data_IF_725342534470
#
_entry.id   IF_725342534470
#
_cell.length_a   1.000
_cell.length_b   1.000
_cell.length_c   1.000
_cell.angle_alpha   90.00
_cell.angle_beta   90.00
_cell.angle_gamma   90.00
#
_symmetry.space_group_name_H-M   'P 1'
#
loop_
_entity.id
_entity.type
_entity.pdbx_description
1 polymer ?
#
# COMPACT_ATOMS: atom_id res chain seq x y z
N UNK A 1 4.67 37.20 -26.60
CA UNK A 1 3.55 35.96 -26.25
C UNK A 1 4.17 35.49 -25.19
N UNK A 2 3.22 35.54 -24.23
CA UNK A 2 3.55 34.64 -22.58
C UNK A 2 2.96 33.42 -22.89
N UNK A 3 3.88 32.38 -22.33
CA UNK A 3 3.58 30.99 -22.26
C UNK A 3 2.85 31.03 -21.11
N UNK A 4 1.65 30.40 -21.71
CA UNK A 4 0.58 30.40 -20.56
C UNK A 4 1.12 28.91 -19.70
N UNK A 5 1.86 28.64 -19.28
CA UNK A 5 2.63 27.94 -18.30
C UNK A 5 1.09 26.98 -17.93
N UNK A 6 0.39 25.72 -18.20
CA UNK A 6 -0.89 25.57 -17.50
C UNK A 6 -0.15 24.99 -16.38
N UNK A 7 -0.87 25.84 -15.25
CA UNK A 7 -0.24 25.27 -13.63
C UNK A 7 -1.47 24.16 -13.29
N UNK A 8 -0.51 23.27 -12.73
CA UNK A 8 -1.22 22.19 -12.44
C UNK A 8 -0.86 20.79 -12.96
N UNK A 9 0.27 20.19 -12.25
CA UNK A 9 0.84 18.76 -12.49
C UNK A 9 -0.84 17.56 -12.58
N UNK A 10 -0.95 17.28 -14.15
CA UNK A 10 -1.96 16.48 -13.70
C UNK A 10 -1.93 15.19 -13.57
N UNK A 11 -0.78 14.20 -13.55
CA UNK A 11 -0.51 13.15 -12.78
C UNK A 11 -0.94 13.17 -11.45
N UNK A 12 -0.28 14.55 -10.61
CA UNK A 12 -0.20 14.38 -9.20
C UNK A 12 -1.96 14.71 -8.84
N UNK A 13 -2.81 15.72 -9.53
CA UNK A 13 -3.90 16.38 -9.45
C UNK A 13 -4.84 14.91 -9.60
N UNK A 14 -4.74 13.92 -9.92
CA UNK A 14 -5.18 12.31 -10.69
C UNK A 14 -4.85 11.54 -9.77
N UNK A 15 -3.80 11.42 -9.29
CA UNK A 15 -2.88 10.81 -7.37
C UNK A 15 -4.17 11.19 -6.71
N UNK A 16 -3.99 12.43 -6.33
CA UNK A 16 -5.25 12.77 -5.17
C UNK A 16 -6.31 12.69 -5.42
N UNK A 17 -6.86 12.54 -6.63
CA UNK A 17 -8.44 12.33 -6.66
C UNK A 17 -8.80 10.51 -6.19
N UNK A 18 -7.71 9.86 -6.98
CA UNK A 18 -7.34 8.43 -6.07
C UNK A 18 -7.15 8.25 -4.91
N UNK A 19 -6.51 9.42 -4.53
CA UNK A 19 -6.36 8.82 -2.63
C UNK A 19 -7.16 9.17 -1.65
N UNK A 20 -8.22 10.29 -2.46
CA UNK A 20 -8.58 11.14 -1.55
C UNK A 20 -10.16 9.96 -2.10
N UNK A 21 -10.21 9.75 -3.01
CA UNK A 21 -11.86 8.53 -3.61
C UNK A 21 -11.33 7.37 -2.97
N UNK A 22 -10.47 6.91 -2.92
CA UNK A 22 -10.20 5.65 -1.70
C UNK A 22 -10.28 5.42 -0.53
N UNK A 23 -9.33 6.37 0.26
CA UNK A 23 -9.79 7.01 1.35
C UNK A 23 -11.06 7.51 1.94
N UNK A 24 -12.00 7.72 1.19
CA UNK A 24 -13.18 8.17 1.75
C UNK A 24 -13.65 6.69 1.38
N UNK A 25 -13.59 6.24 0.27
CA UNK A 25 -14.73 4.78 0.74
C UNK A 25 -14.06 3.92 1.65
N UNK A 26 -13.01 3.76 2.42
CA UNK A 26 -12.34 2.99 3.42
C UNK A 26 -13.19 3.67 4.51
N UNK A 27 -12.93 4.83 4.30
CA UNK A 27 -13.94 5.67 5.46
C UNK A 27 -15.61 5.32 5.79
N UNK A 28 -15.99 5.25 4.76
CA UNK A 28 -17.61 4.96 4.67
C UNK A 28 -17.87 3.40 4.76
N UNK A 29 -16.87 2.68 4.18
CA UNK A 29 -17.34 1.58 4.48
C UNK A 29 -17.25 0.80 6.23
N UNK A 30 -16.50 1.48 6.85
CA UNK A 30 -16.23 1.33 8.38
C UNK A 30 -16.61 2.07 9.30
N UNK A 31 -17.53 2.89 8.48
CA UNK A 31 -18.30 3.82 9.36
C UNK A 31 -19.47 3.08 10.49
N UNK A 32 -19.60 1.80 10.42
CA UNK A 32 -20.56 0.82 11.09
C UNK A 32 -19.51 0.29 12.35
N UNK A 33 -18.27 0.17 12.17
CA UNK A 33 -17.18 -0.38 12.75
C UNK A 33 -17.01 0.04 14.00
N UNK A 34 -16.76 -0.50 15.10
CA UNK A 34 -16.48 0.26 16.27
C UNK A 34 -14.81 0.38 16.08
N UNK A 35 -14.76 1.40 16.61
CA UNK A 35 -13.26 1.91 16.73
C UNK A 35 -12.36 1.91 18.20
N UNK A 36 -13.16 2.04 19.09
CA UNK A 36 -12.55 1.77 20.09
C UNK A 36 -11.53 3.10 20.75
N UNK A 37 -10.62 2.70 21.76
CA UNK A 37 -9.36 3.82 21.63
C UNK A 37 -8.36 3.12 21.36
N UNK A 38 -6.87 4.08 21.29
CA UNK A 38 -5.99 3.84 20.87
C UNK A 38 -5.23 2.54 21.53
N UNK A 39 -5.31 2.84 22.95
CA UNK A 39 -5.05 1.63 23.80
C UNK A 39 -6.12 0.10 23.74
N UNK A 40 -7.22 0.47 23.05
CA UNK A 40 -7.87 -0.55 23.12
C UNK A 40 -8.64 -0.51 21.90
N UNK A 41 -8.02 -0.94 20.61
CA UNK A 41 -8.35 -0.61 19.39
C UNK A 41 -9.39 -1.88 18.99
N UNK A 42 -10.60 -0.98 18.33
CA UNK A 42 -11.53 -1.89 17.94
C UNK A 42 -11.44 -2.12 16.29
N UNK A 43 -12.21 -2.92 15.63
CA UNK A 43 -11.96 -3.42 14.63
C UNK A 43 -11.80 -2.49 13.14
N UNK A 44 -12.57 -1.13 13.50
CA UNK A 44 -12.53 -0.08 12.81
C UNK A 44 -11.03 1.04 13.25
N UNK A 45 -10.80 0.71 14.08
CA UNK A 45 -9.35 1.71 14.40
C UNK A 45 -8.50 1.81 13.08
N UNK A 46 -8.09 0.82 12.93
CA UNK A 46 -6.68 0.40 12.47
C UNK A 46 -7.19 1.07 10.34
N UNK A 47 -8.36 0.62 9.91
CA UNK A 47 -8.83 1.21 8.60
C UNK A 47 -8.97 2.50 8.56
N UNK A 48 -9.43 3.03 9.63
CA UNK A 48 -10.47 4.86 10.00
C UNK A 48 -8.93 5.42 9.85
N UNK A 49 -7.98 4.99 10.40
CA UNK A 49 -6.76 5.62 10.60
C UNK A 49 -5.84 5.76 9.19
N UNK A 50 -5.64 4.41 8.54
CA UNK A 50 -5.18 4.40 7.10
C UNK A 50 -6.11 5.26 6.18
N UNK A 51 -7.43 5.00 5.92
CA UNK A 51 -8.34 5.48 5.64
C UNK A 51 -8.48 7.13 5.38
N UNK A 52 -8.27 7.97 6.52
CA UNK A 52 -7.91 9.31 7.36
C UNK A 52 -6.59 9.78 6.37
N UNK A 53 -5.33 9.03 6.87
CA UNK A 53 -4.11 9.12 6.48
C UNK A 53 -3.97 9.29 5.10
N UNK A 54 -4.40 8.74 4.23
CA UNK A 54 -4.59 8.32 2.25
C UNK A 54 -5.04 9.72 2.08
N UNK A 55 -6.58 10.18 2.72
CA UNK A 55 -7.45 10.99 2.39
C UNK A 55 -6.47 12.63 2.16
N UNK A 56 -5.65 12.23 3.14
CA UNK A 56 -4.38 13.41 4.08
C UNK A 56 -3.82 13.65 3.04
N UNK A 57 -2.89 12.45 2.70
CA UNK A 57 -2.08 12.34 1.74
C UNK A 57 -2.46 12.97 0.52
N UNK A 58 -3.99 12.89 0.06
CA UNK A 58 -4.28 12.89 -1.59
C UNK A 58 -4.58 14.08 -1.42
N UNK A 59 -5.07 15.33 -0.27
CA UNK A 59 -5.27 16.79 -0.15
C UNK A 59 -3.37 17.36 -0.68
N UNK A 60 -2.76 16.48 0.36
CA UNK A 60 -1.41 17.32 0.36
C UNK A 60 -0.55 17.26 -0.85
N UNK A 61 -0.63 15.82 -2.02
CA UNK A 61 -0.58 15.98 -3.09
C UNK A 61 -1.00 16.45 -3.90
N UNK A 62 -2.37 16.81 -3.83
CA UNK A 62 -3.11 17.70 -4.74
C UNK A 62 -2.60 18.93 -4.81
N UNK A 63 -2.62 19.68 -3.43
CA UNK A 63 -1.96 20.99 -3.31
C UNK A 63 -0.59 21.82 -3.73
N UNK A 64 0.32 20.02 -3.68
CA UNK A 64 1.43 20.05 -4.21
C UNK A 64 1.04 19.97 -5.75
N UNK A 65 0.44 19.89 -6.21
CA UNK A 65 0.36 19.33 -7.80
C UNK A 65 -0.32 20.64 -8.35
N UNK A 66 -1.14 21.28 -8.12
CA UNK A 66 -1.67 22.55 -8.35
C UNK A 66 -0.72 23.78 -8.38
N UNK A 67 0.82 23.76 -7.67
CA UNK A 67 1.54 24.88 -7.83
C UNK A 67 2.99 24.19 -8.66
N UNK A 68 2.74 23.05 -8.77
CA UNK A 68 3.95 22.64 -10.29
C UNK A 68 3.51 22.86 -11.18
N UNK A 69 4.34 22.68 -12.46
CA UNK A 69 4.17 23.50 -14.00
C UNK A 69 3.20 21.51 -14.61
N UNK A 70 2.50 22.04 -15.58
CA UNK A 70 1.60 21.39 -16.07
C UNK A 70 2.50 19.49 -17.02
N UNK A 71 2.27 18.75 -16.17
CA UNK A 71 3.10 17.76 -16.66
C UNK A 71 1.90 16.70 -17.66
N UNK A 72 2.29 15.91 -18.68
CA UNK A 72 1.65 15.20 -19.36
C UNK A 72 1.65 13.72 -18.60
N UNK A 73 0.19 13.10 -18.47
CA UNK A 73 0.10 12.16 -17.76
C UNK A 73 0.72 10.67 -18.71
N UNK A 74 1.52 10.29 -18.36
CA UNK A 74 2.44 9.19 -18.61
C UNK A 74 1.19 7.94 -18.98
N UNK A 75 1.40 6.96 -19.79
CA UNK A 75 0.78 5.46 -20.06
C UNK A 75 1.19 4.60 -18.75
N UNK A 76 -0.61 4.35 -18.73
CA UNK A 76 -0.82 3.73 -17.37
C UNK A 76 -0.18 2.12 -17.82
N UNK A 77 0.79 1.51 -16.64
CA UNK A 77 1.28 0.24 -16.86
C UNK A 77 0.64 -1.10 -16.17
N UNK A 78 -0.40 -1.49 -16.92
CA UNK A 78 -1.18 -2.29 -16.65
C UNK A 78 -0.57 -3.95 -15.65
N UNK A 79 0.68 -3.77 -16.64
CA UNK A 79 1.59 -5.34 -15.99
C UNK A 79 2.47 -5.21 -14.53
N UNK A 80 2.15 -4.12 -13.97
CA UNK A 80 3.05 -3.84 -12.70
C UNK A 80 1.59 -3.78 -12.09
N UNK A 81 1.27 -3.17 -11.99
CA UNK A 81 -0.47 -2.99 -11.57
C UNK A 81 -1.12 -3.88 -11.15
N UNK A 82 -0.99 -4.78 -12.24
CA UNK A 82 -2.28 -6.35 -11.93
C UNK A 82 -1.03 -7.41 -10.90
N UNK A 83 0.13 -7.27 -11.17
CA UNK A 83 1.09 -7.91 -10.08
C UNK A 83 1.29 -8.03 -9.04
N UNK A 84 0.99 -6.08 -8.41
CA UNK A 84 0.94 -5.63 -6.92
C UNK A 84 0.09 -6.45 -6.84
N UNK A 85 -0.93 -6.09 -7.38
CA UNK A 85 -2.45 -6.06 -6.85
C UNK A 85 -2.88 -7.89 -6.49
N UNK A 86 -2.25 -8.65 -7.74
CA UNK A 86 -2.03 -10.21 -7.40
C UNK A 86 -1.52 -10.49 -5.84
N UNK A 87 -0.33 -9.81 -5.85
CA UNK A 87 0.88 -10.06 -4.39
C UNK A 87 0.51 -9.97 -3.53
N UNK A 88 -0.80 -8.56 -3.07
CA UNK A 88 -0.71 -8.24 -2.07
C UNK A 88 -2.33 -9.27 -1.57
N UNK A 89 -3.11 -9.93 -2.46
CA UNK A 89 -4.56 -10.22 -2.75
C UNK A 89 -3.68 -11.87 -2.41
N UNK A 90 -3.21 -12.12 -2.93
CA UNK A 90 -2.35 -13.73 -2.47
C UNK A 90 -1.61 -13.43 -1.35
N UNK A 91 -0.92 -12.19 -0.80
CA UNK A 91 -0.57 -12.30 0.71
C UNK A 91 -1.80 -12.22 2.09
N UNK A 92 -2.53 -11.62 1.35
CA UNK A 92 -4.14 -11.94 2.48
C UNK A 92 -4.69 -13.32 2.61
N UNK A 93 -4.53 -14.12 1.31
CA UNK A 93 -5.17 -15.28 1.43
C UNK A 93 -4.18 -16.28 1.96
N UNK A 94 -2.97 -16.24 1.89
CA UNK A 94 -1.89 -16.94 2.54
C UNK A 94 -1.55 -17.08 3.42
N UNK A 95 -1.73 -15.37 4.33
CA UNK A 95 -1.57 -15.80 5.47
C UNK A 95 -1.72 -16.41 6.96
N UNK A 96 -3.97 -16.28 6.77
CA UNK A 96 -4.43 -17.48 7.74
C UNK A 96 -4.10 -18.85 7.20
N UNK A 97 -3.41 -19.17 5.54
CA UNK A 97 -3.58 -20.77 5.22
C UNK A 97 -2.51 -21.27 5.20
N UNK A 98 -1.10 -20.78 4.76
CA UNK A 98 0.05 -20.88 4.63
C UNK A 98 0.94 -20.17 5.79
N UNK A 99 0.59 -19.14 6.34
CA UNK A 99 1.46 -18.62 7.63
C UNK A 99 2.33 -17.39 7.13
N UNK A 100 2.67 -16.36 8.03
CA UNK A 100 3.45 -15.22 7.31
C UNK A 100 4.36 -15.18 6.89
N UNK A 101 5.73 -16.50 7.41
CA UNK A 101 6.80 -16.77 6.48
C UNK A 101 6.30 -17.22 4.97
N UNK A 102 5.13 -18.10 4.48
CA UNK A 102 5.04 -18.06 3.03
C UNK A 102 4.17 -17.06 2.59
N UNK A 103 3.57 -16.70 3.55
CA UNK A 103 2.82 -15.27 2.73
C UNK A 103 3.83 -13.93 2.27
N UNK A 104 4.46 -13.95 3.58
CA UNK A 104 5.40 -12.79 3.59
C UNK A 104 6.31 -12.68 2.25
N UNK A 105 7.21 -14.40 2.15
CA UNK A 105 8.15 -14.31 1.24
C UNK A 105 7.52 -14.18 -0.04
N UNK A 106 5.99 -14.47 -0.42
CA UNK A 106 5.43 -14.77 -1.56
C UNK A 106 5.10 -13.47 -1.96
N UNK A 107 4.80 -12.68 -0.87
CA UNK A 107 4.44 -11.08 -1.40
C UNK A 107 5.49 -10.23 -2.46
N UNK A 108 7.06 -10.79 -1.18
CA UNK A 108 8.05 -9.44 -2.19
C UNK A 108 8.29 -10.43 -3.59
N UNK A 109 8.75 -11.85 -3.75
CA UNK A 109 8.94 -12.51 -4.77
C UNK A 109 7.95 -11.69 -6.07
N UNK A 110 6.43 -12.02 -6.13
CA UNK A 110 6.11 -12.31 -6.86
C UNK A 110 5.48 -10.53 -7.08
N UNK A 111 5.80 -9.50 -5.95
CA UNK A 111 5.82 -8.04 -6.30
C UNK A 111 6.93 -7.46 -6.25
N UNK A 112 8.16 -8.17 -6.63
CA UNK A 112 9.53 -7.54 -7.28
C UNK A 112 9.61 -8.10 -9.02
N UNK A 113 8.55 -9.44 -9.24
CA UNK A 113 8.28 -8.97 -10.81
C UNK A 113 7.37 -7.90 -11.53
N UNK A 114 6.76 -7.24 -10.55
CA UNK A 114 6.50 -5.61 -11.62
C UNK A 114 7.40 -4.95 -11.88
N UNK A 115 8.86 -4.66 -11.29
CA UNK A 115 9.68 -4.30 -11.73
C UNK A 115 10.43 -4.92 -13.10
N UNK A 116 11.27 -3.88 -13.85
CA UNK A 116 11.67 -4.38 -15.02
C UNK A 116 13.34 -4.59 -15.10
N UNK A 117 13.71 -4.56 -13.73
CA UNK A 117 14.96 -4.76 -14.06
C UNK A 117 15.07 -5.23 -12.65
N UNK A 118 14.37 -6.51 -11.88
CA UNK A 118 14.63 -7.70 -11.25
C UNK A 118 15.52 -8.36 -11.53
N UNK A 119 16.59 -8.50 -10.53
CA UNK A 119 17.49 -9.10 -10.07
C UNK A 119 17.18 -10.11 -9.00
N UNK A 120 17.17 -11.80 -9.39
CA UNK A 120 17.02 -13.17 -8.64
C UNK A 120 17.37 -13.13 -7.70
N UNK A 121 19.40 -12.36 -7.10
CA UNK A 121 19.93 -12.56 -6.24
C UNK A 121 18.99 -11.36 -5.07
N UNK A 122 18.91 -9.92 -5.77
CA UNK A 122 18.62 -9.17 -4.86
C UNK A 122 17.36 -9.49 -4.25
N UNK A 123 15.98 -10.06 -4.77
CA UNK A 123 14.94 -10.50 -4.60
C UNK A 123 15.33 -11.72 -3.69
N UNK A 124 15.85 -12.13 -3.61
CA UNK A 124 16.04 -13.16 -2.40
C UNK A 124 16.53 -13.15 -1.66
N UNK A 125 17.34 -12.03 -0.96
CA UNK A 125 18.02 -11.27 -0.20
C UNK A 125 17.15 -10.95 0.52
N UNK A 126 16.47 -10.07 -0.52
CA UNK A 126 15.72 -8.93 0.44
C UNK A 126 14.20 -9.44 0.68
N UNK A 127 13.46 -10.55 0.60
CA UNK A 127 12.51 -11.37 0.28
C UNK A 127 13.02 -11.85 1.68
N UNK A 128 13.66 -12.45 1.83
CA UNK A 128 14.89 -13.43 3.32
C UNK A 128 14.51 -12.30 4.63
N UNK A 129 15.17 -11.48 4.05
CA UNK A 129 15.74 -10.12 5.37
C UNK A 129 14.54 -9.27 5.62
N UNK A 130 13.38 -9.15 4.62
CA UNK A 130 11.96 -8.67 5.10
C UNK A 130 11.13 -9.41 6.04
N UNK A 131 11.19 -10.75 5.54
CA UNK A 131 10.48 -11.94 5.96
C UNK A 131 11.40 -11.99 6.99
N UNK A 132 12.39 -12.04 7.51
CA UNK A 132 12.90 -12.25 8.87
C UNK A 132 12.48 -10.84 10.00
N UNK A 133 12.46 -10.06 9.52
CA UNK A 133 12.31 -8.87 10.32
C UNK A 133 11.00 -8.75 10.26
N UNK A 134 10.48 -8.73 9.45
CA UNK A 134 8.67 -8.54 9.65
C UNK A 134 8.32 -9.88 10.90
N UNK A 135 8.88 -10.80 10.87
CA UNK A 135 8.59 -12.30 12.01
C UNK A 135 9.08 -11.80 13.58
N UNK A 136 10.51 -10.86 13.45
CA UNK A 136 10.85 -10.69 14.57
C UNK A 136 10.30 -9.73 15.28
N UNK A 137 9.88 -8.27 14.44
CA UNK A 137 8.77 -7.43 15.20
C UNK A 137 7.71 -7.72 14.76
N UNK A 138 6.73 -8.08 13.92
CA UNK A 138 5.08 -8.41 14.38
C UNK A 138 5.00 -9.72 15.24
N UNK A 139 5.69 -11.06 14.87
CA UNK A 139 5.64 -12.17 15.91
C UNK A 139 5.70 -11.97 17.53
N UNK A 140 7.30 -11.88 17.29
CA UNK A 140 7.84 -11.46 18.52
C UNK A 140 8.18 -10.43 19.11
N UNK A 141 8.00 -9.53 18.11
CA UNK A 141 8.11 -8.07 18.85
C UNK A 141 6.69 -7.16 19.51
N UNK A 142 5.86 -7.69 18.86
CA UNK A 142 4.70 -7.28 18.99
C UNK A 142 3.18 -8.32 19.30
N UNK A 143 3.59 -9.37 19.63
CA UNK A 143 3.11 -10.85 19.78
C UNK A 143 1.75 -10.65 18.72
N UNK A 144 1.80 -10.50 17.59
CA UNK A 144 0.55 -10.30 16.31
C UNK A 144 0.00 -12.03 16.57
N UNK A 145 -1.16 -12.10 16.52
CA UNK A 145 -1.50 -13.95 16.36
C UNK A 145 -1.77 -13.80 15.25
N UNK A 146 -0.38 -14.14 14.44
CA UNK A 146 -0.41 -14.74 13.10
C UNK A 146 -0.01 -16.17 13.24
N UNK A 147 -0.47 -17.27 12.38
CA UNK A 147 0.67 -18.39 11.75
C UNK A 147 1.83 -17.88 11.24
N UNK A 148 2.70 -18.78 11.81
CA UNK A 148 3.79 -18.34 11.61
C UNK A 148 4.50 -19.59 10.41
N UNK A 149 3.74 -20.50 10.03
CA UNK A 149 4.04 -21.31 8.58
C UNK A 149 2.96 -22.35 9.16
N UNK A 150 2.46 -23.00 8.07
CA UNK A 150 1.61 -24.21 7.98
C UNK A 150 1.49 -25.48 8.87
N UNK A 151 2.56 -25.53 10.09
CA UNK A 151 2.75 -26.40 11.29
C UNK A 151 2.41 -26.06 12.21
#
# INVERSE_FOLDING_TARGET
>A
MGEVTIRGSRPDLLASAIFIGLGVLVLWSTRDLTAGSAAMMGPGYMPRMIGLLTVILGLVVGLIGLFKGGEPIGTVQLRPLVILLASVAGFALAAESAGFIIAAAGLIIFGSMADREWRMREVLISSTLLTLFGLVVFIYGLDVQMPVGPF
#
